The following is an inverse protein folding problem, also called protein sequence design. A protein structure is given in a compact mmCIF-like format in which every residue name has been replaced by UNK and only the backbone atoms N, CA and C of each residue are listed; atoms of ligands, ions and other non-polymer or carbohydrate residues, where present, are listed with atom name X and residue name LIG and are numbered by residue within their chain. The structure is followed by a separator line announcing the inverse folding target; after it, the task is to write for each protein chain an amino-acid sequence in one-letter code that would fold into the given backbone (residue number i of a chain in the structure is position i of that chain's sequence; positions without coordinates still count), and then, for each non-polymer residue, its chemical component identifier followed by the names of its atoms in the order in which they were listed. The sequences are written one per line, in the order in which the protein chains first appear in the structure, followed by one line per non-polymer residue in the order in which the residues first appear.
data_IF_613528958330
#
_entry.id   IF_613528958330
#
_cell.length_a   1.000
_cell.length_b   1.000
_cell.length_c   1.000
_cell.angle_alpha   90.00
_cell.angle_beta   90.00
_cell.angle_gamma   90.00
#
_symmetry.space_group_name_H-M   'P 1'
#
loop_
_entity.id
_entity.type
_entity.pdbx_description
1 polymer ?
#
# COMPACT_ATOMS: atom_id res chain seq x y z
N UNK A 1 33.39 9.88 4.03
CA UNK A 1 32.20 9.22 4.64
C UNK A 1 32.14 7.46 3.51
N UNK A 2 32.68 6.44 4.05
CA UNK A 2 33.10 5.54 3.55
C UNK A 2 32.40 3.93 4.74
N UNK A 3 31.35 4.74 4.96
CA UNK A 3 30.30 3.50 5.76
C UNK A 3 30.06 2.28 5.17
N UNK A 4 31.01 1.15 5.43
CA UNK A 4 29.93 -0.27 4.15
C UNK A 4 28.96 -0.48 4.67
N UNK A 5 28.39 -0.97 3.89
CA UNK A 5 26.62 -1.42 3.77
C UNK A 5 26.92 -3.00 4.09
N UNK A 6 26.07 -3.45 5.84
CA UNK A 6 26.13 -4.97 6.13
C UNK A 6 24.84 -5.13 5.36
N UNK A 7 25.16 -6.16 4.10
CA UNK A 7 24.31 -6.88 3.81
C UNK A 7 23.77 -8.00 4.10
N UNK A 8 23.97 -8.82 5.13
CA UNK A 8 23.28 -9.86 5.79
C UNK A 8 22.42 -9.27 6.67
N UNK A 9 23.13 -8.00 7.56
CA UNK A 9 22.10 -7.50 8.26
C UNK A 9 20.81 -7.33 7.26
N UNK A 10 20.52 -6.86 6.30
CA UNK A 10 19.48 -6.37 5.71
C UNK A 10 18.93 -7.40 5.28
N UNK A 11 19.59 -8.58 4.54
CA UNK A 11 18.69 -9.64 3.93
C UNK A 11 17.77 -10.33 5.53
N UNK A 12 18.51 -10.49 6.37
CA UNK A 12 18.06 -11.09 7.73
C UNK A 12 16.71 -10.35 8.17
N UNK A 13 16.78 -8.77 8.02
CA UNK A 13 15.89 -7.81 8.41
C UNK A 13 14.49 -7.92 7.67
N UNK A 14 14.30 -8.53 6.54
CA UNK A 14 13.93 -8.50 5.02
C UNK A 14 13.23 -9.83 5.74
N UNK A 15 14.05 -11.00 5.80
CA UNK A 15 13.19 -12.61 5.73
C UNK A 15 12.30 -12.03 7.42
N UNK A 16 12.77 -11.44 8.14
CA UNK A 16 11.75 -11.70 9.36
C UNK A 16 10.43 -10.75 9.33
N UNK A 17 10.89 -9.96 8.45
CA UNK A 17 9.69 -8.64 8.15
C UNK A 17 8.54 -9.65 6.91
N UNK A 18 8.85 -10.61 6.00
CA UNK A 18 7.99 -11.41 5.50
C UNK A 18 7.59 -12.28 6.12
N UNK A 19 8.18 -12.78 7.37
CA UNK A 19 7.22 -13.79 8.50
C UNK A 19 6.15 -12.82 9.43
N UNK A 20 6.38 -11.42 8.87
CA UNK A 20 5.63 -10.74 9.82
C UNK A 20 4.57 -10.41 8.81
N UNK A 21 4.29 -10.45 7.25
CA UNK A 21 3.26 -10.22 6.59
C UNK A 21 3.24 -9.62 6.30
N UNK A 22 4.43 -8.62 6.08
CA UNK A 22 4.49 -7.00 5.77
C UNK A 22 4.93 -7.47 4.04
N UNK A 23 5.29 -8.34 3.68
CA UNK A 23 4.81 -8.55 1.96
C UNK A 23 4.00 -8.96 1.51
N UNK A 24 2.75 -8.41 1.68
CA UNK A 24 1.66 -9.36 1.27
C UNK A 24 1.07 -8.62 -0.20
N UNK A 25 1.26 -7.43 -0.53
CA UNK A 25 0.91 -6.77 -1.80
C UNK A 25 1.99 -7.81 -2.99
N UNK A 26 1.67 -7.90 -3.96
CA UNK A 26 2.02 -8.79 -4.99
C UNK A 26 3.15 -8.23 -5.49
N UNK A 27 2.91 -7.06 -5.95
CA UNK A 27 3.87 -5.90 -6.78
C UNK A 27 5.26 -5.58 -5.09
N UNK A 28 5.22 -5.82 -3.90
CA UNK A 28 6.25 -5.52 -3.11
C UNK A 28 7.02 -6.78 -3.25
N UNK A 29 6.06 -7.73 -3.43
CA UNK A 29 7.08 -9.29 -3.56
C UNK A 29 7.97 -9.32 -4.83
N UNK A 30 7.10 -8.80 -6.11
CA UNK A 30 8.13 -8.75 -7.01
C UNK A 30 8.96 -7.81 -7.18
N UNK A 31 8.85 -7.39 -6.47
CA UNK A 31 10.26 -5.78 -6.24
C UNK A 31 11.11 -6.86 -5.68
N UNK A 32 11.19 -7.69 -4.72
CA UNK A 32 12.23 -7.80 -3.57
C UNK A 32 13.34 -9.39 -4.15
N UNK A 33 11.76 -9.61 -4.64
CA UNK A 33 12.22 -11.48 -4.93
C UNK A 33 13.69 -12.02 -5.98
N UNK A 34 13.62 -11.07 -7.00
CA UNK A 34 15.27 -10.81 -7.34
C UNK A 34 16.46 -10.67 -6.45
N UNK A 35 16.07 -10.01 -5.61
CA UNK A 35 17.28 -10.06 -4.48
C UNK A 35 17.53 -10.77 -3.38
N UNK A 36 16.38 -11.68 -3.19
CA UNK A 36 16.43 -12.46 -2.50
C UNK A 36 16.55 -13.77 -3.19
N UNK A 37 16.60 -13.76 -4.41
CA UNK A 37 17.35 -15.15 -5.13
C UNK A 37 18.99 -15.04 -6.02
N UNK A 38 19.54 -13.57 -5.45
CA UNK A 38 20.56 -13.49 -5.82
C UNK A 38 20.67 -12.94 -7.14
N UNK A 39 19.86 -12.14 -7.73
CA UNK A 39 19.07 -12.07 -9.44
C UNK A 39 19.11 -10.04 -8.81
N UNK A 40 19.35 -9.77 -10.15
CA UNK A 40 19.15 -8.07 -10.18
C UNK A 40 18.28 -7.86 -11.79
N UNK A 41 18.38 -6.94 -11.88
CA UNK A 41 17.40 -6.73 -13.73
C UNK A 41 18.47 -6.53 -14.48
N UNK A 42 19.80 -6.60 -14.06
CA UNK A 42 21.16 -6.66 -15.25
C UNK A 42 20.87 -8.48 -16.23
N UNK A 43 20.14 -9.37 -14.66
CA UNK A 43 20.42 -10.50 -14.99
C UNK A 43 19.10 -10.82 -15.94
N UNK A 44 17.89 -10.13 -16.84
CA UNK A 44 17.07 -10.42 -17.04
C UNK A 44 17.47 -10.90 -18.76
N UNK A 45 18.57 -10.50 -19.60
CA UNK A 45 19.23 -10.82 -20.74
C UNK A 45 19.49 -12.40 -20.69
N UNK A 46 19.73 -12.66 -19.56
CA UNK A 46 20.53 -14.41 -18.96
C UNK A 46 19.51 -15.56 -18.16
N UNK A 47 17.83 -15.05 -18.74
CA UNK A 47 16.91 -15.78 -18.18
C UNK A 47 17.12 -16.96 -18.68
N UNK A 48 17.31 -18.35 -18.65
CA UNK A 48 17.25 -19.98 -19.11
C UNK A 48 15.59 -20.53 -18.95
N UNK A 49 14.76 -19.85 -20.25
CA UNK A 49 13.70 -21.04 -20.07
C UNK A 49 13.37 -22.21 -20.95
N UNK A 50 13.44 -22.97 -19.55
CA UNK A 50 12.99 -24.36 -19.41
C UNK A 50 11.56 -25.17 -18.89
N UNK A 51 11.09 -25.87 -19.53
CA UNK A 51 10.07 -26.45 -19.77
C UNK A 51 9.84 -26.92 -18.26
N UNK A 52 10.39 -26.82 -17.17
CA UNK A 52 10.45 -27.80 -16.11
C UNK A 52 9.87 -27.29 -15.17
N UNK A 53 8.61 -27.35 -14.96
CA UNK A 53 8.02 -26.49 -13.60
C UNK A 53 8.53 -27.25 -12.17
N UNK A 54 9.21 -26.76 -11.81
CA UNK A 54 9.56 -27.49 -9.93
C UNK A 54 8.14 -27.19 -9.38
N UNK A 55 6.85 -28.14 -9.16
CA UNK A 55 6.02 -27.87 -8.37
C UNK A 55 6.03 -27.98 -7.27
N UNK A 56 6.22 -26.66 -6.81
CA UNK A 56 6.35 -26.63 -4.40
C UNK A 56 5.50 -27.28 -4.10
N UNK A 57 5.95 -28.37 -3.18
CA UNK A 57 4.67 -28.30 -2.64
C UNK A 57 3.58 -27.90 -1.95
N UNK A 58 2.55 -28.40 -1.93
CA UNK A 58 1.44 -27.30 -1.49
C UNK A 58 1.75 -27.08 0.53
N UNK A 59 2.27 -26.32 0.39
CA UNK A 59 2.27 -25.87 2.23
C UNK A 59 1.20 -26.04 2.50
N UNK A 60 0.94 -26.81 4.11
CA UNK A 60 -0.33 -26.23 5.22
C UNK A 60 -0.12 -25.08 5.26
N UNK A 61 -2.14 -24.43 4.74
CA UNK A 61 -2.56 -23.34 5.41
C UNK A 61 -2.07 -22.70 6.88
N UNK A 62 -1.07 -22.16 6.87
CA UNK A 62 -0.73 -21.58 7.72
C UNK A 62 -2.18 -21.44 8.91
N UNK A 63 -2.12 -21.76 10.10
CA UNK A 63 -4.26 -21.08 10.18
C UNK A 63 -4.00 -19.76 10.26
N UNK A 64 -4.99 -18.87 10.22
CA UNK A 64 -5.43 -17.76 9.69
C UNK A 64 -5.37 -17.62 11.56
N UNK A 65 -4.91 -16.28 11.77
CA UNK A 65 -4.73 -15.62 13.40
C UNK A 65 -6.45 -15.94 13.31
N UNK A 66 -7.09 -16.80 14.40
CA UNK A 66 -8.15 -16.97 15.21
C UNK A 66 -8.79 -14.89 14.75
N UNK A 67 -10.20 -15.45 14.56
CA UNK A 67 -10.80 -13.74 14.33
C UNK A 67 -10.69 -13.21 15.80
N UNK A 68 -9.84 -12.59 16.11
CA UNK A 68 -10.36 -11.37 17.37
C UNK A 68 -11.62 -10.73 16.95
N UNK A 69 -12.28 -10.69 18.21
CA UNK A 69 -13.42 -10.15 18.38
C UNK A 69 -13.31 -8.81 17.33
N UNK A 70 -14.16 -9.11 16.59
CA UNK A 70 -14.90 -7.76 15.68
C UNK A 70 -15.37 -6.27 16.42
N UNK A 71 -14.18 -5.94 16.97
CA UNK A 71 -14.92 -4.51 18.00
C UNK A 71 -14.81 -3.28 16.61
N UNK A 72 -15.46 -1.83 16.95
CA UNK A 72 -15.26 -0.87 16.10
C UNK A 72 -14.26 0.03 16.91
N UNK A 73 -13.33 0.14 15.98
CA UNK A 73 -12.67 1.22 16.33
C UNK A 73 -13.43 2.49 15.33
N UNK A 74 -12.46 4.08 15.68
CA UNK A 74 -13.29 5.47 15.35
C UNK A 74 -11.82 6.03 15.05
N UNK A 75 -11.92 6.48 13.86
CA UNK A 75 -10.52 7.35 13.52
C UNK A 75 -10.98 8.67 12.85
N UNK A 76 -10.17 9.52 13.13
CA UNK A 76 -10.28 11.11 13.24
C UNK A 76 -9.77 11.08 11.19
N UNK A 77 -10.89 11.29 10.49
CA UNK A 77 -9.84 11.78 9.00
C UNK A 77 -10.58 13.09 8.51
N UNK A 78 -9.19 13.49 8.31
CA UNK A 78 -9.15 14.41 7.82
C UNK A 78 -8.76 14.69 6.02
N UNK A 79 -9.85 15.97 5.48
CA UNK A 79 -9.37 16.09 4.01
C UNK A 79 -8.70 17.52 3.97
N UNK A 80 -7.65 17.59 3.12
CA UNK A 80 -7.50 18.92 3.23
C UNK A 80 -6.57 19.83 2.07
N UNK A 81 -7.03 20.58 1.49
CA UNK A 81 -6.81 21.35 0.22
C UNK A 81 -6.10 22.84 0.52
N UNK A 82 -5.30 23.25 0.61
CA UNK A 82 -4.57 24.46 0.66
C UNK A 82 -4.01 25.04 -0.95
N UNK A 83 -3.76 23.92 -1.54
CA UNK A 83 -3.21 24.25 -2.80
C UNK A 83 -3.85 25.35 -3.75
N UNK A 84 -3.24 26.54 -3.69
CA UNK A 84 -3.61 27.78 -4.36
C UNK A 84 -3.51 27.80 -6.27
N UNK A 85 -4.54 28.15 -6.90
CA UNK A 85 -4.61 28.23 -8.06
C UNK A 85 -4.99 26.69 -8.69
N UNK A 86 -5.07 25.42 -7.95
CA UNK A 86 -6.35 24.24 -8.32
C UNK A 86 -6.94 23.60 -8.03
N UNK A 87 -8.17 24.48 -7.41
CA UNK A 87 -9.45 24.63 -7.12
C UNK A 87 -9.70 25.34 -5.92
N UNK A 88 -10.81 24.46 -5.04
CA UNK A 88 -11.40 24.54 -3.58
C UNK A 88 -10.28 24.18 -2.96
N UNK A 89 -9.95 25.42 -1.81
CA UNK A 89 -9.90 25.57 -0.85
C UNK A 89 -10.47 24.59 0.67
N UNK A 90 -10.36 23.42 0.97
CA UNK A 90 -10.97 22.85 2.00
C UNK A 90 -10.13 22.39 3.07
N UNK A 91 -11.19 22.17 4.25
CA UNK A 91 -10.25 21.90 5.59
C UNK A 91 -11.22 21.38 6.07
N UNK A 92 -11.59 19.78 6.06
CA UNK A 92 -12.96 18.95 6.67
C UNK A 92 -12.76 17.65 7.51
N UNK A 93 -12.79 17.53 8.70
CA UNK A 93 -12.55 16.59 9.19
C UNK A 93 -13.69 15.64 9.99
N UNK A 94 -14.06 14.42 10.12
CA UNK A 94 -14.95 14.04 10.80
C UNK A 94 -14.29 12.44 11.43
N UNK A 95 -15.13 11.83 12.29
CA UNK A 95 -15.00 10.86 13.20
C UNK A 95 -15.60 9.64 12.12
N UNK A 96 -14.56 8.31 12.16
CA UNK A 96 -15.33 7.40 11.28
C UNK A 96 -15.28 6.35 12.12
N UNK A 97 -16.10 5.55 12.38
CA UNK A 97 -16.58 4.13 13.21
C UNK A 97 -16.19 3.08 11.77
N UNK A 98 -15.58 2.37 12.20
CA UNK A 98 -15.33 0.96 11.15
C UNK A 98 -14.96 -0.32 11.80
N UNK A 99 -14.49 -1.25 11.37
CA UNK A 99 -14.29 -2.72 12.27
C UNK A 99 -12.51 -2.60 12.28
N UNK A 100 -12.26 -3.05 13.22
CA UNK A 100 -10.75 -3.30 14.03
C UNK A 100 -10.34 -4.46 12.72
N UNK A 101 -8.75 -3.95 12.77
CA UNK A 101 -8.64 -4.83 11.18
C UNK A 101 -9.34 -4.02 9.12
N UNK A 102 -10.08 -2.87 9.78
CA UNK A 102 -10.02 -2.57 8.11
C UNK A 102 -9.34 -1.75 7.80
N UNK A 103 -8.59 -1.84 6.68
CA UNK A 103 -7.84 -1.05 6.05
C UNK A 103 -8.38 0.08 5.63
N UNK A 104 -7.74 1.34 5.22
CA UNK A 104 -7.37 2.48 5.21
C UNK A 104 -9.15 3.19 4.36
N UNK A 105 -8.70 2.63 2.85
CA UNK A 105 -9.84 3.08 2.25
C UNK A 105 -11.37 2.60 2.70
N UNK A 106 -11.26 1.59 4.04
CA UNK A 106 -12.99 1.45 3.90
C UNK A 106 -13.30 3.16 4.73
N UNK A 107 -12.45 3.30 5.54
CA UNK A 107 -12.58 4.68 6.31
C UNK A 107 -13.37 5.37 5.16
N UNK A 108 -12.37 5.61 3.96
CA UNK A 108 -12.56 6.98 2.88
C UNK A 108 -13.98 6.70 2.35
N UNK A 109 -14.41 5.17 2.00
CA UNK A 109 -15.24 4.61 1.89
C UNK A 109 -17.25 4.81 2.86
N UNK A 110 -16.52 4.73 3.76
CA UNK A 110 -17.42 5.44 4.53
C UNK A 110 -17.45 6.89 5.20
N UNK A 111 -16.62 7.43 5.13
CA UNK A 111 -16.36 9.07 4.79
C UNK A 111 -17.52 9.19 3.53
N UNK A 112 -17.15 8.87 2.47
CA UNK A 112 -18.06 9.38 1.09
C UNK A 112 -19.27 8.87 1.31
N UNK A 113 -19.44 7.76 2.03
CA UNK A 113 -21.46 7.33 2.38
C UNK A 113 -22.22 8.30 2.62
N UNK A 114 -21.38 8.66 4.39
CA UNK A 114 -21.56 9.99 5.32
C UNK A 114 -22.25 11.21 4.64
N UNK A 115 -20.98 11.59 4.39
CA UNK A 115 -20.68 13.50 3.78
C UNK A 115 -20.15 13.20 1.94
N UNK A 116 -20.90 13.77 1.11
CA UNK A 116 -20.63 14.21 0.10
C UNK A 116 -19.52 14.55 0.07
N UNK A 117 -18.73 15.46 0.61
CA UNK A 117 -17.66 16.48 0.61
C UNK A 117 -16.45 15.44 0.20
N UNK A 118 -16.50 14.26 1.12
CA UNK A 118 -15.47 13.27 1.04
C UNK A 118 -15.62 12.25 0.02
N UNK A 119 -16.21 12.58 -1.08
CA UNK A 119 -16.31 11.95 -2.17
C UNK A 119 -14.93 11.34 -2.91
N UNK A 120 -14.19 10.63 -3.42
CA UNK A 120 -13.53 10.04 -3.81
C UNK A 120 -13.30 9.47 -5.05
N UNK A 121 -12.32 9.20 -5.83
CA UNK A 121 -12.03 8.44 -6.66
C UNK A 121 -10.58 7.51 -6.99
N UNK A 122 -10.76 6.60 -7.22
CA UNK A 122 -9.36 5.68 -7.54
C UNK A 122 -9.12 5.53 -8.95
N UNK A 123 -8.02 5.40 -9.03
CA UNK A 123 -7.03 4.45 -10.27
C UNK A 123 -6.46 3.07 -9.89
N UNK A 124 -6.56 2.23 -10.74
CA UNK A 124 -6.07 1.01 -10.75
C UNK A 124 -4.75 1.57 -10.84
N UNK A 125 -3.54 0.71 -10.58
CA UNK A 125 -2.15 0.49 -11.00
C UNK A 125 -1.66 -1.04 -10.09
N UNK A 126 -0.61 -1.04 -10.66
CA UNK A 126 0.45 -2.34 -10.63
C UNK A 126 0.28 -2.48 -8.76
N UNK A 127 0.30 -1.57 -7.90
CA UNK A 127 0.82 -1.64 -6.39
C UNK A 127 -0.94 -1.50 -6.26
N UNK A 128 -1.90 -1.28 -7.13
CA UNK A 128 -2.95 -1.47 -6.02
C UNK A 128 -3.73 0.59 -6.42
N UNK A 129 -5.15 0.43 -6.01
CA UNK A 129 -5.53 1.53 -6.19
C UNK A 129 -5.02 2.48 -5.54
N UNK A 130 -4.84 3.70 -6.16
CA UNK A 130 -4.07 5.13 -5.86
C UNK A 130 -5.99 6.04 -5.60
N UNK A 131 -5.58 6.82 -4.62
CA UNK A 131 -6.77 7.67 -4.83
C UNK A 131 -6.06 9.14 -5.52
N UNK A 132 -6.99 8.96 -6.52
CA UNK A 132 -6.93 10.09 -7.53
C UNK A 132 -7.36 11.14 -7.75
N UNK A 133 -8.33 11.45 -6.78
CA UNK A 133 -9.15 12.70 -6.65
C UNK A 133 -10.17 12.27 -5.03
N UNK A 134 -10.10 13.83 -4.71
CA UNK A 134 -11.19 14.11 -3.59
C UNK A 134 -11.61 15.34 -3.52
N UNK A 135 -12.68 15.13 -3.31
CA UNK A 135 -14.16 16.16 -3.70
C UNK A 135 -13.75 17.34 -4.88
N UNK A 136 -13.74 16.34 -5.86
CA UNK A 136 -13.35 16.96 -7.38
C UNK A 136 -12.17 17.51 -7.82
N UNK A 137 -10.89 17.40 -6.93
CA UNK A 137 -9.93 17.86 -7.26
C UNK A 137 -8.94 16.58 -6.86
N UNK A 138 -8.87 16.36 -8.57
CA UNK A 138 -7.85 15.12 -8.89
C UNK A 138 -6.58 15.68 -9.05
N UNK A 139 -5.64 14.65 -8.70
CA UNK A 139 -4.25 14.43 -9.00
C UNK A 139 -3.54 15.29 -10.91
N UNK A 140 -2.40 15.65 -10.82
CA UNK A 140 -2.05 15.96 -11.64
C UNK A 140 -0.70 15.93 -12.22
N UNK A 141 -0.25 14.96 -13.14
CA UNK A 141 1.18 14.82 -13.43
C UNK A 141 2.02 16.30 -13.85
N UNK A 142 0.94 16.78 -14.83
CA UNK A 142 1.59 18.15 -15.65
C UNK A 142 1.79 19.16 -14.18
N UNK A 143 0.78 19.63 -13.43
CA UNK A 143 1.45 20.05 -12.48
C UNK A 143 1.91 19.89 -11.07
N UNK A 144 2.09 18.02 -11.06
CA UNK A 144 3.16 17.79 -9.73
C UNK A 144 2.38 17.26 -8.36
N UNK A 145 1.05 17.30 -8.72
CA UNK A 145 -0.01 17.57 -7.55
C UNK A 145 -0.91 15.98 -7.46
N UNK A 146 -0.41 15.81 -5.91
CA UNK A 146 -1.12 14.02 -6.16
C UNK A 146 -1.76 14.30 -4.36
N UNK A 147 -2.26 13.15 -4.02
CA UNK A 147 -2.83 13.00 -2.50
C UNK A 147 -2.13 12.78 -1.42
N UNK A 148 -1.75 12.37 -0.45
CA UNK A 148 -1.04 12.08 0.43
C UNK A 148 -1.43 11.96 1.42
N UNK A 149 -1.38 10.72 1.62
CA UNK A 149 -1.61 10.24 3.42
C UNK A 149 -1.09 10.35 4.36
N UNK A 150 -1.20 10.56 4.91
CA UNK A 150 -0.30 10.96 6.77
C UNK A 150 -1.01 10.25 8.09
N UNK A 151 -0.63 9.89 8.67
CA UNK A 151 -1.00 8.96 10.28
C UNK A 151 -0.16 9.65 11.30
N UNK A 152 -0.33 10.00 11.99
CA UNK A 152 0.34 10.98 13.28
C UNK A 152 -0.51 10.25 14.82
#
# INVERSE_FOLDING_TARGET
PNKEWNCQKTMDTILQEIEQGKFHNPMSIAQILPSLKGKTYLDVPHVSCSPGVEVQPTLPTQPSPVPTTAYNITIIYTINNQLRGVGLLFNETMDISVKSGSVLLVVLEEAQRRNPTFKFETTMTSWGPVVSSINDITESVHERTYWQFLSG
#
